data_IF_092615465787
#
_entry.id   IF_092615465787
#
_cell.length_a   1.000
_cell.length_b   1.000
_cell.length_c   1.000
_cell.angle_alpha   90.00
_cell.angle_beta   90.00
_cell.angle_gamma   90.00
#
_symmetry.space_group_name_H-M   'P 1'
#
loop_
_entity.id
_entity.type
_entity.pdbx_description
1 polymer ?
#
# COMPACT_ATOMS: atom_id res chain seq x y z
N UNK A 1 4.77 1.82 -14.75
CA UNK A 1 5.45 1.08 -13.68
C UNK A 1 5.73 2.20 -12.37
N UNK A 2 5.53 1.58 -10.76
CA UNK A 2 5.65 2.54 -9.78
C UNK A 2 6.76 3.16 -9.52
N UNK A 3 7.67 4.60 -10.48
CA UNK A 3 8.52 4.93 -10.40
C UNK A 3 8.21 6.16 -10.06
N UNK A 4 7.19 6.87 -9.08
CA UNK A 4 7.37 8.38 -9.02
C UNK A 4 8.74 7.91 -7.55
N UNK A 5 9.81 9.10 -7.86
CA UNK A 5 10.84 8.82 -6.79
C UNK A 5 9.68 9.97 -5.64
N UNK A 6 9.62 9.42 -4.47
CA UNK A 6 8.92 9.48 -3.15
C UNK A 6 10.15 10.22 -2.49
N UNK A 7 10.25 11.53 -2.00
CA UNK A 7 11.33 12.17 -1.46
C UNK A 7 11.34 12.08 0.32
N UNK A 8 11.34 10.61 0.44
CA UNK A 8 11.43 9.63 1.81
C UNK A 8 12.61 9.46 1.98
N UNK A 9 13.30 10.29 2.93
CA UNK A 9 14.50 9.68 4.10
C UNK A 9 14.52 8.09 4.19
N UNK A 10 15.73 7.54 4.70
CA UNK A 10 15.60 5.76 5.43
C UNK A 10 14.90 6.51 6.53
N UNK A 11 14.33 5.30 7.42
CA UNK A 11 13.61 5.57 7.97
C UNK A 11 12.37 5.71 8.36
N UNK A 12 12.13 6.79 7.35
CA UNK A 12 10.63 7.43 7.53
C UNK A 12 9.61 6.63 7.41
N UNK A 13 9.46 5.60 6.50
CA UNK A 13 8.40 4.87 5.88
C UNK A 13 9.52 3.50 5.87
N UNK A 14 7.95 2.76 6.43
CA UNK A 14 8.50 0.92 5.60
C UNK A 14 8.17 0.46 4.76
N UNK A 15 8.74 -0.26 3.71
CA UNK A 15 7.95 -0.44 2.16
C UNK A 15 8.18 -1.87 2.25
N UNK A 16 6.85 -2.67 2.43
CA UNK A 16 6.76 -4.12 1.83
C UNK A 16 5.96 -4.27 0.61
N UNK A 17 6.35 -5.42 0.22
CA UNK A 17 5.67 -5.41 -1.40
C UNK A 17 5.45 -6.99 -1.25
N UNK A 18 4.26 -6.93 -1.13
CA UNK A 18 3.47 -8.77 -1.52
C UNK A 18 3.40 -8.94 -2.88
N UNK A 19 3.98 -10.44 -3.28
CA UNK A 19 3.80 -11.07 -3.75
C UNK A 19 2.34 -11.99 -4.52
N UNK A 20 1.34 -11.69 -4.49
CA UNK A 20 -0.16 -11.66 -4.99
C UNK A 20 -0.16 -13.04 -5.61
N UNK A 21 0.51 -13.48 -6.46
CA UNK A 21 0.87 -14.60 -7.17
C UNK A 21 1.15 -15.84 -6.18
N UNK A 22 1.95 -15.35 -5.45
CA UNK A 22 2.61 -16.43 -4.45
C UNK A 22 1.98 -16.62 -2.89
N UNK A 23 1.40 -15.30 -2.61
CA UNK A 23 0.74 -15.04 -1.31
C UNK A 23 -0.63 -14.90 -1.40
N UNK A 24 -1.66 -15.50 -2.10
CA UNK A 24 -2.91 -15.06 -1.99
C UNK A 24 -3.75 -14.91 -1.08
N UNK A 25 -3.80 -16.16 -0.01
CA UNK A 25 -3.96 -15.96 1.10
C UNK A 25 -3.91 -14.35 1.87
N UNK A 26 -2.51 -14.38 2.02
CA UNK A 26 -2.03 -12.83 2.98
C UNK A 26 -2.97 -11.31 1.91
N UNK A 27 -2.84 -11.37 1.35
CA UNK A 27 -3.67 -10.38 0.40
C UNK A 27 -5.31 -10.44 0.73
N UNK A 28 -5.84 -11.78 0.56
CA UNK A 28 -7.30 -11.74 0.81
C UNK A 28 -7.58 -11.54 2.50
N UNK A 29 -6.40 -11.84 3.59
CA UNK A 29 -6.57 -11.69 5.16
C UNK A 29 -6.39 -9.89 4.62
N UNK A 30 -5.65 -9.59 4.33
CA UNK A 30 -5.46 -7.85 4.43
C UNK A 30 -6.38 -7.66 3.98
N UNK A 31 -7.37 -7.91 2.80
CA UNK A 31 -8.72 -7.01 2.59
C UNK A 31 -9.97 -7.46 4.07
N UNK A 32 -9.77 -8.49 4.61
CA UNK A 32 -10.52 -8.94 5.35
C UNK A 32 -10.19 -8.03 7.00
N UNK A 33 -8.84 -8.40 7.29
CA UNK A 33 -8.47 -7.11 8.46
C UNK A 33 -8.31 -5.71 8.26
N UNK A 34 -8.20 -5.03 6.94
CA UNK A 34 -8.18 -3.86 6.74
C UNK A 34 -9.74 -3.00 6.64
N UNK A 35 -10.25 -3.93 6.01
CA UNK A 35 -11.95 -3.98 5.17
C UNK A 35 -11.73 -3.10 3.76
N UNK A 36 -10.70 -3.62 3.12
CA UNK A 36 -10.53 -3.05 2.12
C UNK A 36 -10.28 -3.69 0.92
N UNK A 37 -11.32 -3.77 -0.29
CA UNK A 37 -11.68 -4.26 -1.07
C UNK A 37 -10.36 -4.92 -1.85
N UNK A 38 -10.19 -5.96 -2.32
CA UNK A 38 -8.73 -6.27 -3.22
C UNK A 38 -8.34 -6.21 -4.23
N UNK A 39 -7.69 -5.29 -4.47
CA UNK A 39 -7.46 -4.99 -6.28
C UNK A 39 -5.90 -5.37 -6.60
N UNK A 40 -5.78 -4.73 -7.78
CA UNK A 40 -4.12 -5.41 -8.24
C UNK A 40 -4.32 -4.36 -9.42
N UNK A 41 -3.17 -3.28 -9.38
CA UNK A 41 -1.99 -3.36 -8.45
C UNK A 41 -2.58 -2.41 -7.34
N UNK A 42 -2.45 -2.96 -5.83
CA UNK A 42 -2.60 -1.81 -4.87
C UNK A 42 -1.64 -1.53 -3.67
N UNK A 43 -2.36 -0.31 -3.14
CA UNK A 43 -1.09 0.27 -2.06
C UNK A 43 -2.17 0.19 -1.63
N UNK A 44 -1.89 0.39 0.10
CA UNK A 44 -2.38 0.72 1.33
C UNK A 44 -1.19 1.04 2.01
N UNK A 45 -1.73 2.54 2.46
CA UNK A 45 -0.53 3.27 4.07
C UNK A 45 -1.68 2.92 5.00
N UNK A 46 -0.34 1.99 5.69
CA UNK A 46 -1.27 1.51 7.42
C UNK A 46 -0.44 2.95 8.43
N UNK A 47 -0.82 3.35 9.14
CA UNK A 47 -0.72 3.66 10.50
C UNK A 47 -0.97 3.48 11.54
N UNK A 48 -0.44 3.09 12.37
CA UNK A 48 -1.00 2.88 13.93
C UNK A 48 -1.75 1.64 13.56
N UNK A 49 -1.88 0.40 13.10
CA UNK A 49 -2.78 -0.89 12.42
C UNK A 49 -3.64 -0.18 12.05
N UNK A 50 -3.96 0.74 11.35
CA UNK A 50 -5.19 0.77 10.62
C UNK A 50 -4.60 1.63 8.78
N UNK A 51 -5.53 0.97 8.04
CA UNK A 51 -5.48 2.14 7.19
C UNK A 51 -5.91 3.24 6.82
N UNK A 52 -4.89 4.13 6.63
CA UNK A 52 -5.52 5.83 6.28
C UNK A 52 -5.34 6.11 5.28
N UNK A 53 -4.58 5.29 4.04
CA UNK A 53 -5.19 5.92 2.43
C UNK A 53 -4.90 4.63 1.64
N UNK A 54 -5.99 4.38 0.94
CA UNK A 54 -5.25 3.03 -0.25
C UNK A 54 -6.17 3.44 -1.60
N UNK A 55 -5.46 3.04 -2.44
CA UNK A 55 -5.31 3.34 -3.97
C UNK A 55 -5.33 2.33 -4.71
N UNK A 56 -5.71 2.01 -6.52
CA UNK A 56 -5.30 0.75 -7.14
C UNK A 56 -5.26 1.05 -8.55
N UNK A 57 -4.32 0.28 -9.54
CA UNK A 57 -4.15 0.38 -10.56
C UNK A 57 -3.26 1.82 -11.03
N UNK A 58 -3.70 2.42 -11.95
CA UNK A 58 -2.75 3.69 -12.14
C UNK A 58 -2.85 5.27 -10.68
N UNK A 59 -3.79 4.85 -10.27
CA UNK A 59 -4.15 5.79 -9.27
C UNK A 59 -3.65 6.01 -7.96
N UNK A 60 -3.05 4.55 -7.63
CA UNK A 60 -1.86 4.79 -6.50
C UNK A 60 -0.54 5.15 -6.35
N UNK A 61 -0.23 5.96 -8.14
CA UNK A 61 0.61 7.08 -8.33
C UNK A 61 0.36 8.39 -7.70
N UNK A 62 -0.73 8.71 -7.47
CA UNK A 62 -1.62 10.15 -7.16
C UNK A 62 -1.39 10.07 -5.43
N UNK A 63 -0.78 9.19 -5.05
CA UNK A 63 -0.86 8.94 -3.42
C UNK A 63 0.32 9.51 -3.42
N UNK A 64 0.27 10.74 -2.53
CA UNK A 64 1.18 11.41 -1.91
C UNK A 64 1.57 10.90 -0.22
N UNK A 65 2.41 10.02 -0.30
CA UNK A 65 3.15 9.51 0.99
C UNK A 65 3.69 10.49 2.18
N UNK A 66 4.39 11.40 1.82
CA UNK A 66 5.00 12.50 2.68
C UNK A 66 3.72 12.99 3.62
N UNK A 67 2.57 13.07 3.16
CA UNK A 67 1.51 13.12 4.16
C UNK A 67 1.10 12.43 5.04
N UNK A 68 1.20 11.17 5.30
CA UNK A 68 0.92 10.14 6.04
C UNK A 68 2.50 9.70 7.48
N UNK A 69 3.63 10.39 7.04
CA UNK A 69 4.55 10.76 8.06
C UNK A 69 4.16 10.61 9.30
#
# INVERSE_FOLDING_TARGET
MFTKSYTLEDGQMDFYFLDLHRYRQVSDETGYKFQVMHQSPQLLVIKNGAVVAHDSHGSINDIDLEKYL
#
